data_IF_425656821988
#
_entry.id   IF_425656821988
#
_cell.length_a   1.000
_cell.length_b   1.000
_cell.length_c   1.000
_cell.angle_alpha   90.00
_cell.angle_beta   90.00
_cell.angle_gamma   90.00
#
_symmetry.space_group_name_H-M   'P 1'
#
loop_
_entity.id
_entity.type
_entity.pdbx_description
1 polymer ?
#
# COMPACT_ATOMS: atom_id res chain seq x y z
N UNK A 1 -86.91 16.31 13.15
CA UNK A 1 -85.46 16.15 12.18
C UNK A 1 -84.63 17.19 12.88
N UNK A 2 -83.44 16.38 13.35
CA UNK A 2 -82.35 17.11 14.10
C UNK A 2 -81.36 17.07 13.08
N UNK A 3 -80.96 17.81 12.68
CA UNK A 3 -79.45 18.11 12.18
C UNK A 3 -77.82 18.24 13.02
N UNK A 4 -77.24 17.24 12.47
CA UNK A 4 -76.21 16.89 13.33
C UNK A 4 -74.85 17.73 12.83
N UNK A 5 -74.40 18.65 13.27
CA UNK A 5 -72.97 19.50 12.92
C UNK A 5 -72.08 18.38 13.39
N UNK A 6 -71.12 18.35 12.18
CA UNK A 6 -69.43 18.08 12.50
C UNK A 6 -68.84 19.33 12.90
N UNK A 7 -68.09 19.45 13.83
CA UNK A 7 -67.11 20.61 13.95
C UNK A 7 -66.09 20.08 13.37
N UNK A 8 -64.89 20.31 12.40
CA UNK A 8 -63.72 20.06 11.78
C UNK A 8 -62.82 20.62 12.44
N UNK A 9 -62.07 20.19 13.80
CA UNK A 9 -60.94 20.90 14.14
C UNK A 9 -59.96 20.63 13.39
N UNK A 10 -59.04 21.82 12.67
CA UNK A 10 -58.01 21.93 12.06
C UNK A 10 -57.02 21.89 13.54
N UNK A 11 -56.21 21.16 13.45
CA UNK A 11 -54.85 21.11 14.33
C UNK A 11 -53.87 22.51 13.41
N UNK A 12 -52.91 23.18 14.06
CA UNK A 12 -51.60 23.51 12.89
C UNK A 12 -50.65 22.71 13.28
N UNK A 13 -50.49 22.24 11.91
CA UNK A 13 -49.17 21.79 11.75
C UNK A 13 -47.75 22.86 11.43
N UNK A 14 -47.01 22.82 12.84
CA UNK A 14 -45.85 23.50 12.78
C UNK A 14 -45.48 22.79 12.25
N UNK A 15 -44.84 23.51 10.62
CA UNK A 15 -43.13 23.43 10.18
C UNK A 15 -42.01 23.86 11.25
N UNK A 16 -41.69 22.82 11.93
CA UNK A 16 -40.05 23.08 12.37
C UNK A 16 -39.52 22.94 11.53
N UNK A 17 -38.59 24.14 11.00
CA UNK A 17 -37.97 24.24 10.36
C UNK A 17 -36.18 23.81 10.25
N UNK A 18 -36.14 22.53 10.17
CA UNK A 18 -34.57 22.10 10.43
C UNK A 18 -33.67 23.38 9.81
N UNK A 19 -33.01 23.79 10.59
CA UNK A 19 -32.21 24.41 10.16
C UNK A 19 -31.01 23.65 10.19
N UNK A 20 -30.71 23.28 8.88
CA UNK A 20 -29.64 22.53 8.91
C UNK A 20 -28.26 23.46 9.27
N UNK A 21 -27.55 22.41 9.90
CA UNK A 21 -25.89 23.21 10.59
C UNK A 21 -25.75 23.55 9.19
N UNK A 22 -25.84 24.50 8.31
CA UNK A 22 -24.34 25.30 6.81
C UNK A 22 -23.06 24.90 7.94
N UNK A 23 -22.56 23.83 7.26
CA UNK A 23 -20.94 24.04 7.65
C UNK A 23 -20.57 24.81 7.17
N UNK A 24 -19.96 25.60 8.56
CA UNK A 24 -18.92 26.72 8.29
C UNK A 24 -17.84 26.82 6.98
N UNK A 25 -18.78 27.37 5.70
CA UNK A 25 -17.49 27.46 4.60
C UNK A 25 -16.24 28.22 5.05
N UNK A 26 -15.07 27.25 5.01
CA UNK A 26 -13.86 27.50 5.10
C UNK A 26 -13.40 28.99 3.93
N UNK A 27 -12.73 29.65 5.15
CA UNK A 27 -12.52 30.63 4.07
C UNK A 27 -12.21 30.66 2.96
N UNK A 28 -12.19 31.12 2.09
CA UNK A 28 -12.24 31.17 0.41
C UNK A 28 -10.66 32.10 0.51
N UNK A 29 -10.08 32.30 1.51
CA UNK A 29 -8.56 33.04 1.06
C UNK A 29 -7.34 32.33 0.98
N UNK A 30 -7.14 32.15 0.20
CA UNK A 30 -5.37 31.30 -0.19
C UNK A 30 -4.35 32.28 0.64
N UNK A 31 -4.34 31.59 1.66
CA UNK A 31 -2.40 32.39 2.72
C UNK A 31 -1.74 31.87 2.61
N UNK A 32 -1.14 31.12 1.09
CA UNK A 32 0.03 29.97 0.60
C UNK A 32 0.47 30.98 0.26
N UNK A 33 1.96 30.95 0.74
CA UNK A 33 2.97 31.85 0.09
C UNK A 33 4.63 31.10 0.21
N UNK A 34 5.73 31.63 -0.27
CA UNK A 34 7.10 30.45 -0.43
C UNK A 34 8.11 31.66 -0.09
N UNK A 35 8.36 31.13 1.69
CA UNK A 35 9.59 32.00 2.43
C UNK A 35 10.94 32.04 1.15
N UNK A 36 12.07 32.64 1.60
CA UNK A 36 13.16 32.58 0.92
C UNK A 36 14.03 31.43 1.06
N UNK A 37 13.88 30.69 1.84
CA UNK A 37 14.65 29.13 1.66
C UNK A 37 13.90 28.57 0.96
N UNK A 38 12.74 28.46 0.21
CA UNK A 38 11.94 28.06 -1.08
C UNK A 38 11.05 27.00 0.01
N UNK A 39 10.56 27.01 0.96
CA UNK A 39 9.84 26.52 1.96
C UNK A 39 8.32 26.83 1.46
N UNK A 40 7.87 26.11 1.47
CA UNK A 40 5.81 26.65 0.95
C UNK A 40 5.24 26.35 1.85
N UNK A 41 4.72 26.91 2.18
CA UNK A 41 3.17 27.26 3.22
C UNK A 41 1.99 26.69 2.38
N UNK A 42 1.37 26.18 2.66
CA UNK A 42 0.17 26.07 1.93
C UNK A 42 -1.22 25.85 2.22
N UNK A 43 -2.07 26.66 2.06
CA UNK A 43 -3.63 26.76 2.68
C UNK A 43 -4.40 26.10 1.21
N UNK A 44 -4.78 25.21 1.14
CA UNK A 44 -5.59 24.96 -0.24
C UNK A 44 -6.95 24.13 0.43
N UNK A 45 -8.02 24.04 -0.56
CA UNK A 45 -9.10 23.49 -0.32
C UNK A 45 -9.00 22.80 -1.52
N UNK A 46 -9.14 20.97 -0.94
CA UNK A 46 -8.45 20.35 -2.28
C UNK A 46 -9.81 19.44 -2.51
N UNK A 47 -10.87 19.55 -2.97
CA UNK A 47 -12.09 18.64 -3.71
C UNK A 47 -12.02 17.05 -3.88
N UNK A 48 -13.02 16.26 -3.62
CA UNK A 48 -12.81 14.72 -3.63
C UNK A 48 -13.00 14.95 -5.58
N UNK A 49 -12.28 14.17 -5.93
CA UNK A 49 -11.73 14.33 -7.64
C UNK A 49 -13.10 13.76 -8.03
N UNK A 50 -13.65 14.28 -9.36
CA UNK A 50 -15.10 13.73 -9.63
C UNK A 50 -14.81 12.61 -10.71
N UNK A 51 -13.46 12.28 -11.61
CA UNK A 51 -13.52 11.52 -12.34
C UNK A 51 -13.16 9.96 -11.40
N UNK A 52 -12.90 9.73 -10.56
CA UNK A 52 -13.11 8.71 -9.25
C UNK A 52 -14.23 7.81 -9.69
N UNK A 53 -14.65 6.81 -9.22
CA UNK A 53 -16.08 5.88 -9.21
C UNK A 53 -16.37 6.61 -8.14
N UNK A 54 -17.74 6.47 -7.83
CA UNK A 54 -18.51 6.88 -6.41
C UNK A 54 -18.51 6.37 -5.17
N UNK A 55 -17.65 5.10 -5.46
CA UNK A 55 -17.39 4.25 -4.41
C UNK A 55 -16.32 4.75 -3.66
N UNK A 56 -15.36 5.29 -4.40
CA UNK A 56 -13.89 5.94 -4.25
C UNK A 56 -13.94 7.10 -4.00
N UNK A 57 -14.97 8.06 -4.09
CA UNK A 57 -15.75 9.59 -4.28
C UNK A 57 -16.33 8.94 -2.58
N UNK A 58 -17.20 8.32 -2.53
CA UNK A 58 -17.73 8.23 -0.95
C UNK A 58 -16.73 7.66 0.39
N UNK A 59 -15.28 6.75 -0.15
CA UNK A 59 -14.49 6.74 0.43
C UNK A 59 -13.63 7.51 1.39
N UNK A 60 -13.64 8.30 0.43
CA UNK A 60 -12.84 10.08 0.38
C UNK A 60 -13.39 10.77 1.11
N UNK A 61 -14.36 10.93 1.06
CA UNK A 61 -15.62 11.61 1.84
C UNK A 61 -16.18 11.33 2.90
N UNK A 62 -15.37 10.52 3.70
CA UNK A 62 -15.59 9.49 5.25
C UNK A 62 -15.38 10.90 6.03
N UNK A 63 -15.90 10.99 6.84
CA UNK A 63 -15.67 12.09 8.29
C UNK A 63 -14.43 11.45 9.03
N UNK A 64 -13.17 12.61 8.87
CA UNK A 64 -12.05 11.94 10.34
C UNK A 64 -12.82 12.07 11.32
N UNK A 65 -12.60 10.67 11.88
CA UNK A 65 -12.92 10.71 13.52
C UNK A 65 -12.10 11.30 14.01
N UNK A 66 -12.63 12.28 15.13
CA UNK A 66 -12.03 12.85 16.26
C UNK A 66 -10.75 11.58 16.54
N UNK A 67 -9.39 12.48 16.76
CA UNK A 67 -7.89 11.85 17.42
C UNK A 67 -8.13 10.70 18.32
N UNK A 68 -7.66 9.83 17.22
CA UNK A 68 -7.59 8.18 17.61
C UNK A 68 -6.28 8.23 19.55
N UNK A 69 -7.17 7.86 20.03
CA UNK A 69 -6.30 7.75 21.11
C UNK A 69 -5.18 7.10 21.05
N UNK A 70 -3.76 7.30 21.47
CA UNK A 70 -2.85 6.52 21.59
C UNK A 70 -3.12 4.84 21.42
N UNK A 71 -2.50 4.49 20.30
CA UNK A 71 -2.88 3.02 20.58
C UNK A 71 -1.23 2.09 21.04
N UNK A 72 -1.13 1.23 21.62
CA UNK A 72 -0.26 0.49 21.94
C UNK A 72 -0.09 -0.43 20.48
N UNK A 73 1.78 -0.75 20.19
CA UNK A 73 1.83 -1.62 18.98
C UNK A 73 0.81 -2.76 18.95
N UNK A 74 0.46 -3.73 20.91
CA UNK A 74 -0.02 -4.40 20.15
C UNK A 74 -2.08 -4.11 19.90
N UNK A 75 -2.27 -3.34 20.51
CA UNK A 75 -3.50 -3.01 19.78
C UNK A 75 -3.35 -2.47 18.45
N UNK A 76 -2.44 -1.40 17.78
CA UNK A 76 -2.55 -1.59 16.29
C UNK A 76 -2.85 -3.15 15.64
N UNK A 77 -1.63 -3.52 16.20
CA UNK A 77 -1.32 -5.24 15.55
C UNK A 77 -2.98 -5.84 15.53
N UNK A 78 -3.40 -6.16 16.66
CA UNK A 78 -4.43 -6.93 16.77
C UNK A 78 -5.36 -6.02 15.78
N UNK A 79 -5.63 -4.49 15.91
CA UNK A 79 -6.44 -4.05 14.53
C UNK A 79 -6.15 -4.52 13.21
N UNK A 80 -4.67 -4.18 13.01
CA UNK A 80 -4.54 -4.93 11.64
C UNK A 80 -4.99 -6.13 11.41
N UNK A 81 -4.78 -7.08 11.90
CA UNK A 81 -5.06 -8.28 11.83
C UNK A 81 -6.71 -8.54 11.49
N UNK A 82 -7.22 -8.21 12.57
CA UNK A 82 -8.82 -8.16 12.51
C UNK A 82 -9.43 -7.80 10.94
N UNK A 83 -9.14 -6.39 10.73
CA UNK A 83 -9.22 -5.82 9.56
C UNK A 83 -8.47 -7.10 8.28
N UNK A 84 -7.38 -7.29 8.33
CA UNK A 84 -7.39 -7.54 7.21
C UNK A 84 -7.65 -9.07 7.08
N UNK A 85 -8.35 -9.75 8.24
CA UNK A 85 -9.12 -11.44 8.25
C UNK A 85 -10.17 -11.09 7.48
N UNK A 86 -10.80 -9.34 7.92
CA UNK A 86 -12.42 -9.24 6.99
C UNK A 86 -11.83 -9.01 5.78
N UNK A 87 -10.92 -7.96 5.45
CA UNK A 87 -11.12 -7.62 3.86
C UNK A 87 -10.51 -9.11 3.02
N UNK A 88 -9.78 -9.58 3.91
CA UNK A 88 -9.28 -11.33 2.93
C UNK A 88 -10.38 -11.92 3.16
N UNK A 89 -11.44 -12.14 3.81
CA UNK A 89 -12.87 -13.02 3.44
C UNK A 89 -13.34 -12.16 2.46
N UNK A 90 -13.83 -10.69 2.41
CA UNK A 90 -14.38 -10.21 1.39
C UNK A 90 -14.02 -10.38 0.07
N UNK A 91 -12.85 -10.75 -0.14
CA UNK A 91 -11.85 -10.09 -1.85
C UNK A 91 -11.84 -12.03 -1.62
N UNK A 92 -11.97 -12.81 -1.14
CA UNK A 92 -12.39 -14.17 -1.74
C UNK A 92 -13.59 -14.76 -2.53
N UNK A 93 -14.54 -13.35 -1.58
CA UNK A 93 -15.69 -13.93 -2.86
C UNK A 93 -15.45 -13.58 -4.10
N UNK A 94 -14.85 -12.68 -4.46
CA UNK A 94 -14.80 -11.84 -5.57
C UNK A 94 -13.77 -12.59 -5.98
N UNK A 95 -12.31 -13.11 -5.63
CA UNK A 95 -11.19 -13.71 -6.20
C UNK A 95 -10.89 -15.32 -5.65
N UNK A 96 -12.04 -16.39 -5.85
CA UNK A 96 -11.99 -17.54 -5.15
C UNK A 96 -10.49 -18.26 -5.36
N UNK A 97 -9.93 -18.21 -3.98
CA UNK A 97 -9.17 -18.92 -3.51
C UNK A 97 -8.46 -20.25 -2.69
N UNK A 98 -7.63 -21.11 -2.75
CA UNK A 98 -7.35 -21.95 -1.55
C UNK A 98 -6.19 -21.16 -0.64
N UNK A 99 -6.24 -21.16 0.79
CA UNK A 99 -5.36 -20.55 1.31
C UNK A 99 -4.91 -21.91 2.58
N UNK A 100 -3.22 -21.79 2.57
CA UNK A 100 -2.62 -22.41 3.69
C UNK A 100 -1.63 -21.86 4.09
N UNK A 101 -1.46 -22.39 5.54
CA UNK A 101 -0.04 -21.52 6.24
C UNK A 101 0.76 -23.17 6.18
N UNK A 102 2.35 -22.64 6.16
CA UNK A 102 3.12 -23.93 5.91
C UNK A 102 4.84 -22.74 6.52
N UNK A 103 5.43 -23.30 6.19
CA UNK A 103 6.76 -22.95 6.33
C UNK A 103 8.29 -23.23 5.43
N UNK A 104 8.76 -22.06 4.96
CA UNK A 104 9.63 -22.08 3.87
C UNK A 104 11.08 -21.51 4.45
N UNK A 105 12.28 -22.41 4.54
CA UNK A 105 13.46 -22.11 4.79
C UNK A 105 13.19 -21.61 6.43
N UNK A 106 12.49 -22.13 7.64
CA UNK A 106 12.30 -22.02 8.34
C UNK A 106 11.53 -20.57 8.97
N UNK A 107 11.22 -19.58 7.67
CA UNK A 107 9.94 -18.82 7.81
C UNK A 107 9.08 -19.20 7.65
N UNK A 108 7.95 -18.29 8.40
CA UNK A 108 6.54 -18.67 8.41
C UNK A 108 5.90 -18.10 7.29
N UNK A 109 4.95 -18.35 5.99
CA UNK A 109 4.50 -18.25 5.05
C UNK A 109 2.89 -18.39 4.66
N UNK A 110 2.24 -17.69 4.09
CA UNK A 110 0.85 -18.19 3.73
C UNK A 110 1.17 -18.49 2.31
N UNK A 111 0.50 -19.60 1.76
CA UNK A 111 0.37 -20.15 0.47
C UNK A 111 -1.28 -19.88 0.07
N UNK A 112 -0.85 -19.07 -0.95
CA UNK A 112 -2.41 -19.12 -2.09
C UNK A 112 -2.15 -19.26 -3.29
N UNK A 113 -3.35 -20.40 -3.14
CA UNK A 113 -3.32 -20.83 -4.45
C UNK A 113 -4.59 -20.50 -5.45
N UNK A 114 -4.71 -20.30 -6.89
CA UNK A 114 -5.90 -20.59 -7.52
C UNK A 114 -6.81 -21.69 -6.94
N UNK A 115 -8.60 -21.75 -6.98
CA UNK A 115 -9.43 -22.53 -6.98
C UNK A 115 -8.93 -24.26 -8.36
N UNK A 116 -8.92 -23.06 -9.37
CA UNK A 116 -8.52 -24.07 -10.79
C UNK A 116 -7.43 -23.58 -11.61
N UNK A 117 -6.74 -24.11 -12.33
CA UNK A 117 -5.72 -23.86 -13.33
C UNK A 117 -4.41 -22.97 -13.05
N UNK A 118 -4.08 -23.65 -11.88
CA UNK A 118 -2.95 -23.05 -11.27
C UNK A 118 -1.95 -24.00 -12.50
N UNK A 119 -1.14 -22.16 -12.47
CA UNK A 119 0.23 -22.95 -12.90
C UNK A 119 1.69 -22.95 -12.24
N UNK A 120 1.90 -24.14 -12.55
CA UNK A 120 3.12 -25.40 -11.41
C UNK A 120 4.35 -24.74 -12.13
N UNK A 121 4.39 -23.60 -12.53
CA UNK A 121 5.79 -23.33 -13.15
C UNK A 121 6.32 -22.09 -12.67
N UNK A 122 5.57 -21.01 -12.59
CA UNK A 122 5.49 -19.98 -11.71
C UNK A 122 4.97 -19.39 -10.51
N UNK A 123 5.65 -18.72 -9.86
CA UNK A 123 5.37 -18.35 -8.24
C UNK A 123 5.32 -17.02 -7.88
N UNK A 124 4.82 -16.16 -7.39
CA UNK A 124 4.86 -15.09 -6.79
C UNK A 124 5.15 -15.23 -5.00
N UNK A 125 6.23 -14.38 -5.12
CA UNK A 125 6.33 -13.95 -3.22
C UNK A 125 5.51 -12.52 -3.27
N UNK A 126 5.18 -12.43 -2.17
CA UNK A 126 4.40 -11.23 -1.47
C UNK A 126 5.71 -10.72 -0.37
N UNK A 127 5.81 -9.59 -0.16
CA UNK A 127 6.11 -9.04 0.77
C UNK A 127 5.33 -8.19 1.65
N UNK A 128 4.25 -8.14 2.59
CA UNK A 128 3.28 -7.70 2.90
C UNK A 128 3.44 -6.19 3.81
N UNK A 129 2.71 -5.32 3.37
CA UNK A 129 2.91 -3.59 4.13
C UNK A 129 2.82 -3.95 5.38
N UNK A 130 2.18 -2.71 6.10
CA UNK A 130 1.71 -2.59 7.92
C UNK A 130 3.45 -2.17 8.40
N UNK A 131 4.51 -1.22 8.17
CA UNK A 131 4.99 -0.27 8.58
C UNK A 131 6.33 -0.89 8.99
N UNK A 132 6.55 -2.41 8.62
CA UNK A 132 7.79 -3.26 9.12
C UNK A 132 7.19 -3.98 10.71
N UNK A 133 5.97 -3.35 11.38
CA UNK A 133 5.38 -3.72 12.08
C UNK A 133 4.15 -4.73 12.21
N UNK A 134 3.82 -4.40 11.57
CA UNK A 134 2.07 -5.47 11.42
C UNK A 134 2.02 -6.24 9.67
N UNK A 135 1.30 -7.33 10.25
CA UNK A 135 1.45 -7.16 8.89
C UNK A 135 -0.34 -7.34 8.22
N UNK A 136 -0.40 -6.14 7.20
CA UNK A 136 -1.88 -5.63 6.58
C UNK A 136 -2.22 -6.08 5.30
N UNK A 137 -0.77 -7.14 4.82
CA UNK A 137 -1.06 -7.55 3.03
C UNK A 137 -0.67 -8.83 2.60
N UNK A 138 -0.59 -9.79 3.68
CA UNK A 138 -0.24 -10.92 3.43
C UNK A 138 -1.72 -11.93 2.60
N UNK A 139 -2.67 -11.61 3.17
CA UNK A 139 -4.05 -11.80 2.36
C UNK A 139 -4.88 -10.69 1.40
N UNK A 140 -4.89 -9.00 1.93
CA UNK A 140 -5.58 -8.30 0.77
C UNK A 140 -4.72 -8.08 -0.79
N UNK A 141 -3.21 -8.37 -0.48
CA UNK A 141 -2.64 -8.18 -1.38
C UNK A 141 -2.63 -9.17 -2.64
N UNK A 142 -2.62 -10.42 -1.67
CA UNK A 142 -1.99 -12.17 -2.65
C UNK A 142 -3.58 -12.78 -3.43
N UNK A 143 -4.74 -12.49 -2.68
CA UNK A 143 -5.91 -13.22 -3.17
C UNK A 143 -5.74 -12.61 -4.44
N UNK A 144 -6.51 -11.74 -4.92
CA UNK A 144 -6.51 -11.42 -5.99
C UNK A 144 -5.82 -11.68 -7.10
N UNK A 145 -4.36 -11.83 -6.71
CA UNK A 145 -3.16 -11.75 -7.50
C UNK A 145 -3.05 -13.45 -7.74
N UNK A 146 -3.52 -13.91 -6.58
CA UNK A 146 -3.01 -15.90 -6.97
C UNK A 146 -4.40 -16.24 -8.44
N UNK A 147 -5.38 -15.51 -8.44
CA UNK A 147 -6.58 -15.51 -8.66
C UNK A 147 -6.81 -15.75 -10.10
N UNK A 148 -5.85 -13.57 -10.61
CA UNK A 148 -6.18 -13.51 -11.76
C UNK A 148 -4.61 -13.97 -12.35
N UNK A 149 -3.55 -14.33 -11.99
CA UNK A 149 -2.61 -14.64 -12.97
C UNK A 149 -2.74 -15.93 -12.61
N UNK A 150 -3.33 -16.41 -11.68
CA UNK A 150 -3.55 -18.23 -11.67
C UNK A 150 -1.48 -19.30 -11.30
N UNK A 151 -1.12 -18.18 -10.84
CA UNK A 151 0.02 -18.39 -10.04
C UNK A 151 -0.28 -18.42 -8.71
N UNK A 152 0.69 -19.37 -7.97
CA UNK A 152 0.64 -19.77 -6.66
C UNK A 152 1.46 -18.17 -6.41
N UNK A 153 0.75 -17.81 -5.56
CA UNK A 153 1.50 -17.00 -4.40
C UNK A 153 2.20 -17.12 -2.75
N UNK A 154 3.28 -16.92 -2.75
CA UNK A 154 3.85 -16.83 -1.14
C UNK A 154 3.85 -16.14 -0.55
N UNK A 155 3.48 -15.91 0.46
CA UNK A 155 3.34 -14.61 1.34
C UNK A 155 3.98 -14.63 2.64
N UNK A 156 4.84 -13.98 2.63
CA UNK A 156 6.41 -14.13 3.54
C UNK A 156 5.59 -13.96 4.30
N UNK A 157 5.33 -14.45 6.18
CA UNK A 157 5.09 -13.43 7.00
C UNK A 157 6.96 -13.51 7.94
N UNK A 158 7.67 -12.35 7.56
CA UNK A 158 8.54 -12.13 7.69
C UNK A 158 8.46 -11.56 9.15
N UNK A 159 10.10 -11.30 9.92
CA UNK A 159 9.88 -11.00 11.41
C UNK A 159 9.51 -9.71 11.63
N UNK A 160 9.11 -9.01 12.19
CA UNK A 160 8.71 -7.73 12.40
C UNK A 160 9.80 -7.11 13.31
N UNK A 161 9.56 -5.41 13.47
CA UNK A 161 10.10 -4.56 14.68
C UNK A 161 8.97 -4.23 15.27
N UNK A 162 9.17 -3.91 16.44
CA UNK A 162 10.59 -3.46 16.24
C UNK A 162 11.63 -4.41 17.00
N UNK A 163 10.71 -5.67 17.94
CA UNK A 163 11.55 -6.82 18.08
C UNK A 163 12.49 -7.52 17.41
N UNK A 164 12.58 -7.55 15.58
CA UNK A 164 13.20 -7.83 15.17
C UNK A 164 13.71 -6.27 14.07
N UNK A 165 14.28 -5.30 14.27
CA UNK A 165 14.78 -4.64 13.68
C UNK A 165 15.59 -4.80 12.22
N UNK A 166 15.82 -3.79 11.17
CA UNK A 166 16.28 -4.19 10.19
C UNK A 166 17.86 -4.82 10.13
N UNK A 167 17.94 -5.92 9.84
CA UNK A 167 17.69 -6.67 8.20
C UNK A 167 16.88 -7.99 8.55
N UNK A 168 15.99 -8.00 9.75
CA UNK A 168 15.58 -9.39 9.83
C UNK A 168 14.61 -9.46 9.06
N UNK A 169 14.02 -8.91 8.55
CA UNK A 169 12.91 -8.89 7.36
C UNK A 169 13.51 -9.42 6.29
N UNK A 170 14.32 -8.51 5.69
CA UNK A 170 14.81 -8.81 4.55
C UNK A 170 15.87 -10.45 4.76
N UNK A 171 16.64 -10.84 5.64
CA UNK A 171 17.10 -11.63 5.85
C UNK A 171 16.19 -13.47 5.60
N UNK A 172 14.84 -12.80 5.90
CA UNK A 172 13.48 -13.76 6.03
C UNK A 172 13.36 -14.02 4.40
N UNK A 173 13.12 -12.96 4.01
CA UNK A 173 12.60 -12.81 2.60
C UNK A 173 13.66 -13.49 1.66
N UNK A 174 14.99 -13.30 1.82
CA UNK A 174 16.17 -13.62 1.15
C UNK A 174 16.19 -15.27 1.31
N UNK A 175 15.92 -15.69 2.61
CA UNK A 175 15.99 -16.99 2.90
C UNK A 175 15.06 -18.00 1.58
N UNK A 176 13.74 -17.39 2.22
CA UNK A 176 12.87 -17.81 1.60
C UNK A 176 12.91 -17.43 -0.17
N UNK A 177 13.43 -16.89 -1.14
CA UNK A 177 13.99 -16.64 -2.37
C UNK A 177 15.03 -17.74 -2.47
N UNK A 178 15.65 -18.24 -1.42
CA UNK A 178 17.12 -19.08 -1.77
C UNK A 178 16.01 -20.31 -1.77
N UNK A 179 15.64 -20.82 -1.15
CA UNK A 179 14.63 -22.05 -1.08
C UNK A 179 14.02 -22.23 -2.18
N UNK A 180 13.34 -21.17 -2.62
CA UNK A 180 11.79 -21.14 -3.94
C UNK A 180 13.10 -21.60 -5.21
N UNK A 181 14.21 -20.89 -5.71
CA UNK A 181 15.10 -21.39 -6.96
C UNK A 181 15.33 -22.53 -6.45
N UNK A 182 15.33 -23.31 -5.56
CA UNK A 182 15.71 -24.67 -5.65
C UNK A 182 14.36 -25.77 -6.87
N UNK A 183 13.64 -25.19 -6.92
CA UNK A 183 12.55 -25.69 -7.42
C UNK A 183 12.06 -24.80 -8.78
N UNK A 184 11.63 -23.56 -8.46
CA UNK A 184 11.81 -22.61 -9.91
C UNK A 184 12.33 -21.39 -9.78
N UNK A 185 12.86 -22.03 -11.77
CA UNK A 185 13.67 -21.06 -12.23
C UNK A 185 13.59 -19.20 -11.82
N UNK A 186 14.83 -18.53 -11.31
CA UNK A 186 14.63 -17.37 -11.43
C UNK A 186 13.94 -16.66 -12.08
N UNK A 187 13.86 -16.67 -12.99
CA UNK A 187 13.03 -15.98 -14.09
C UNK A 187 11.41 -16.46 -14.19
N UNK A 188 11.38 -17.54 -13.43
CA UNK A 188 9.78 -18.01 -13.37
C UNK A 188 9.19 -17.14 -11.81
N UNK A 189 9.83 -15.92 -11.22
CA UNK A 189 9.95 -15.97 -9.91
C UNK A 189 9.59 -14.11 -9.81
N UNK A 190 8.46 -13.92 -9.11
CA UNK A 190 8.22 -12.65 -9.52
C UNK A 190 8.02 -12.49 -7.60
N UNK A 191 8.85 -11.00 -7.35
CA UNK A 191 8.84 -10.68 -5.93
C UNK A 191 8.01 -9.13 -5.49
N UNK A 192 6.96 -9.16 -5.03
CA UNK A 192 6.70 -7.81 -4.56
C UNK A 192 5.48 -7.28 -3.90
N UNK A 193 5.56 -5.79 -3.15
CA UNK A 193 5.18 -5.45 -2.15
C UNK A 193 4.33 -4.40 -2.46
N UNK A 194 3.47 -3.84 -1.12
CA UNK A 194 3.01 -2.36 -0.81
C UNK A 194 3.80 -1.97 0.67
N UNK A 195 3.69 -0.60 0.13
CA UNK A 195 4.36 0.06 1.56
C UNK A 195 5.54 0.09 2.04
N UNK A 196 5.66 -0.81 3.28
CA UNK A 196 7.00 -1.47 3.67
C UNK A 196 7.81 -2.73 3.00
N UNK A 197 6.17 -3.54 2.45
CA UNK A 197 6.92 -4.78 1.34
C UNK A 197 7.10 -4.30 0.25
N UNK A 198 6.95 -2.97 0.06
CA UNK A 198 7.57 -2.72 -1.34
C UNK A 198 9.06 -2.13 -1.03
N UNK A 199 9.28 -1.68 0.08
CA UNK A 199 10.56 -1.07 -0.07
C UNK A 199 11.57 -2.78 0.38
N UNK A 200 11.12 -3.48 0.75
CA UNK A 200 11.59 -4.23 1.16
C UNK A 200 12.12 -5.54 0.10
N UNK A 201 10.81 -5.09 -1.11
CA UNK A 201 11.27 -6.14 -2.25
C UNK A 201 12.33 -5.08 -3.31
N UNK A 202 12.56 -4.01 -3.02
CA UNK A 202 13.78 -2.86 -3.84
C UNK A 202 15.03 -3.38 -2.69
N UNK A 203 14.89 -3.86 -0.94
CA UNK A 203 15.67 -4.33 -0.63
C UNK A 203 16.43 -4.94 -0.99
N UNK A 204 15.61 -6.58 -1.01
CA UNK A 204 15.81 -7.93 -1.39
C UNK A 204 16.58 -8.00 -2.72
N UNK A 205 16.22 -7.14 -3.71
CA UNK A 205 16.61 -6.95 -5.05
C UNK A 205 18.14 -6.57 -4.51
N UNK A 206 18.05 -5.58 -4.08
CA UNK A 206 19.87 -4.90 -3.84
C UNK A 206 20.21 -6.14 -2.97
N UNK A 207 20.20 -6.57 -2.21
CA UNK A 207 20.46 -7.74 -1.15
C UNK A 207 21.11 -8.80 -2.13
N UNK A 208 20.12 -9.28 -2.94
CA UNK A 208 20.77 -10.82 -4.06
C UNK A 208 21.73 -10.36 -5.13
N UNK A 209 21.12 -8.98 -5.61
CA UNK A 209 22.88 -8.60 -6.50
C UNK A 209 23.82 -8.07 -5.97
N UNK A 210 24.09 -7.47 -4.79
CA UNK A 210 25.23 -7.59 -3.87
C UNK A 210 25.54 -9.28 -3.80
N UNK A 211 24.77 -10.13 -3.20
CA UNK A 211 25.43 -11.67 -2.94
C UNK A 211 25.47 -12.43 -4.21
N UNK A 212 25.82 -11.51 -5.22
CA UNK A 212 26.01 -12.29 -6.62
C UNK A 212 24.49 -13.50 -6.63
N UNK A 213 23.59 -13.65 -6.14
CA UNK A 213 22.32 -14.55 -6.80
C UNK A 213 21.64 -14.05 -7.92
N UNK A 214 20.96 -15.07 -8.14
CA UNK A 214 20.31 -15.29 -10.09
C UNK A 214 19.16 -14.00 -9.48
N UNK A 215 18.57 -13.22 -9.89
CA UNK A 215 17.43 -12.03 -10.03
C UNK A 215 16.10 -12.43 -10.30
N UNK A 216 15.06 -11.97 -9.45
CA UNK A 216 14.04 -13.02 -10.06
C UNK A 216 13.13 -12.17 -11.84
N UNK A 217 12.48 -12.68 -12.38
CA UNK A 217 11.79 -12.61 -13.37
C UNK A 217 11.02 -11.43 -13.34
N UNK A 218 10.59 -10.91 -12.21
CA UNK A 218 10.29 -9.04 -12.22
C UNK A 218 9.95 -8.97 -10.64
N UNK A 219 9.90 -7.50 -10.62
CA UNK A 219 9.69 -6.83 -8.88
C UNK A 219 8.59 -5.89 -9.72
N UNK A 220 7.54 -6.03 -8.54
CA UNK A 220 6.90 -5.18 -7.84
C UNK A 220 6.81 -3.91 -7.01
N UNK A 221 6.88 -2.77 -7.07
CA UNK A 221 7.08 -2.12 -6.03
C UNK A 221 6.03 -0.58 -5.76
N UNK A 222 5.16 -1.03 -4.94
CA UNK A 222 3.91 -0.41 -5.18
C UNK A 222 3.81 0.31 -3.79
N UNK A 223 3.49 1.94 -3.98
CA UNK A 223 3.59 2.95 -2.82
C UNK A 223 4.67 2.70 -1.89
N UNK A 224 6.02 2.45 -2.39
CA UNK A 224 7.13 2.44 -1.68
C UNK A 224 8.47 3.64 -1.69
N UNK A 225 9.70 3.87 -0.69
CA UNK A 225 10.21 4.32 -1.09
C UNK A 225 11.41 3.25 -1.12
N UNK A 226 13.09 3.67 -1.73
CA UNK A 226 14.30 3.80 -1.59
C UNK A 226 15.40 4.31 -1.28
N UNK A 227 14.50 5.39 -0.10
CA UNK A 227 15.41 6.11 0.64
C UNK A 227 14.67 6.29 2.04
N UNK A 228 15.37 6.23 3.15
CA UNK A 228 15.98 5.93 4.08
C UNK A 228 16.26 7.87 4.59
N UNK A 229 16.81 8.02 3.89
CA UNK A 229 17.57 9.12 4.46
C UNK A 229 17.04 10.87 4.64
N UNK A 230 15.97 10.81 3.83
CA UNK A 230 15.12 12.13 4.34
C UNK A 230 13.64 11.81 3.74
N UNK A 231 12.87 12.85 4.55
CA UNK A 231 11.53 12.83 4.23
C UNK A 231 11.47 13.55 2.45
N UNK A 232 10.07 13.20 1.72
CA UNK A 232 9.54 13.78 0.38
C UNK A 232 8.72 14.30 0.92
N UNK A 233 8.11 15.01 -0.70
CA UNK A 233 7.13 16.18 -0.54
C UNK A 233 5.84 15.64 -0.04
N UNK A 234 5.22 14.09 -0.94
CA UNK A 234 4.45 13.73 -0.25
C UNK A 234 4.31 13.63 0.90
N UNK A 235 5.40 13.11 1.81
CA UNK A 235 5.09 12.56 3.19
C UNK A 235 4.91 13.79 3.47
N UNK A 236 5.16 15.46 3.42
CA UNK A 236 5.19 16.37 4.12
C UNK A 236 3.91 17.11 3.69
N UNK A 237 3.25 16.45 2.58
CA UNK A 237 1.90 17.07 2.07
C UNK A 237 0.83 16.12 2.97
N UNK A 238 0.85 14.87 2.76
CA UNK A 238 0.02 13.60 3.04
C UNK A 238 0.07 13.31 4.55
N UNK A 239 1.43 13.30 4.93
CA UNK A 239 1.52 12.52 6.29
C UNK A 239 1.06 11.27 6.37
N UNK A 240 0.48 11.11 8.08
CA UNK A 240 -0.59 10.24 8.07
C UNK A 240 -2.05 10.58 7.47
N UNK A 241 -2.37 11.36 6.66
CA UNK A 241 -3.80 11.85 6.30
C UNK A 241 -3.77 10.44 4.83
N UNK A 242 -3.05 10.12 4.66
CA UNK A 242 -3.02 9.07 3.14
C UNK A 242 -3.95 7.90 3.88
N UNK A 243 -3.17 7.62 4.98
CA UNK A 243 -3.81 6.39 6.58
C UNK A 243 -4.77 6.52 7.13
N UNK A 244 -4.95 7.44 7.67
CA UNK A 244 -5.84 7.79 8.77
C UNK A 244 -6.58 8.73 8.83
N UNK A 245 -6.64 9.54 7.45
CA UNK A 245 -7.50 11.30 6.85
C UNK A 245 -6.78 12.42 7.89
N UNK A 246 -6.01 12.07 8.70
CA UNK A 246 -5.24 12.94 9.86
C UNK A 246 -4.04 13.98 9.08
N UNK A 247 -4.70 14.95 8.73
CA UNK A 247 -3.22 15.47 8.45
C UNK A 247 -2.07 16.18 10.05
N UNK A 248 -1.12 14.81 10.44
CA UNK A 248 -0.28 15.09 11.01
C UNK A 248 0.75 15.99 10.60
N UNK A 249 1.09 16.85 11.59
CA UNK A 249 2.45 17.54 11.29
C UNK A 249 3.76 16.34 10.83
N UNK A 250 4.12 16.31 9.63
CA UNK A 250 5.30 15.24 9.21
C UNK A 250 6.35 15.06 10.62
N UNK A 251 6.76 14.08 10.83
CA UNK A 251 7.94 13.81 11.91
C UNK A 251 9.19 14.28 11.41
N UNK A 252 10.26 14.98 12.34
CA UNK A 252 11.32 15.82 11.85
C UNK A 252 12.03 15.18 11.14
N UNK A 253 12.17 13.85 11.14
CA UNK A 253 12.66 12.53 10.83
C UNK A 253 11.86 11.19 9.74
N UNK A 254 12.37 11.04 9.11
CA UNK A 254 11.66 9.77 8.57
C UNK A 254 11.50 8.60 9.44
N UNK A 255 10.27 8.42 9.57
CA UNK A 255 9.83 7.77 10.89
C UNK A 255 9.77 6.19 10.44
N UNK A 256 10.67 5.52 10.44
CA UNK A 256 11.66 4.54 10.49
C UNK A 256 12.07 3.61 11.64
N UNK A 257 11.51 4.70 12.78
CA UNK A 257 11.68 4.43 14.35
C UNK A 257 11.58 2.83 14.79
N UNK A 258 11.16 1.94 14.27
CA UNK A 258 11.40 1.09 15.15
C UNK A 258 12.34 -0.48 13.83
N UNK A 259 12.21 0.34 12.42
CA UNK A 259 12.59 -0.61 11.64
C UNK A 259 13.87 -0.12 11.71
N UNK A 260 14.42 0.90 11.69
CA UNK A 260 16.00 0.97 11.89
C UNK A 260 16.29 1.51 12.96
N UNK A 261 17.16 0.87 13.93
CA UNK A 261 17.58 0.99 14.94
C UNK A 261 19.12 1.17 15.11
N UNK A 262 19.70 1.95 16.51
CA UNK A 262 20.96 1.88 16.46
C UNK A 262 21.46 3.00 15.81
N UNK A 263 22.66 2.56 15.21
CA UNK A 263 23.83 3.10 14.36
C UNK A 263 23.68 2.76 12.70
N UNK A 264 22.61 1.74 12.59
CA UNK A 264 22.29 1.82 11.11
C UNK A 264 22.85 3.02 10.13
N UNK A 265 23.39 2.98 9.30
CA UNK A 265 23.66 3.97 8.40
C UNK A 265 22.29 4.21 7.22
N UNK A 266 21.65 5.16 7.31
CA UNK A 266 19.99 5.16 6.69
C UNK A 266 20.45 5.19 5.34
N UNK A 267 21.66 5.78 4.90
CA UNK A 267 22.43 5.37 3.15
C UNK A 267 22.64 4.05 2.72
N UNK A 268 22.67 3.04 3.94
CA UNK A 268 23.30 1.42 3.32
C UNK A 268 22.83 1.79 2.08
N UNK A 269 22.98 0.86 1.39
CA UNK A 269 22.58 0.30 -0.23
C UNK A 269 21.76 -0.50 -0.13
N UNK A 270 21.54 -1.08 0.81
CA UNK A 270 20.64 -1.99 0.98
C UNK A 270 19.22 -1.88 1.68
N UNK A 271 19.32 -1.02 2.91
CA UNK A 271 18.54 -0.10 3.28
C UNK A 271 17.93 0.91 2.29
N UNK A 272 18.85 1.70 1.85
CA UNK A 272 18.07 2.60 0.96
C UNK A 272 18.47 2.51 -0.39
N UNK A 273 17.64 1.54 -0.90
CA UNK A 273 18.18 0.72 -2.35
C UNK A 273 18.43 1.75 -3.73
N UNK A 274 18.06 3.12 -3.20
CA UNK A 274 18.73 4.45 -4.04
C UNK A 274 19.87 4.57 -3.94
N UNK A 275 20.77 4.55 -3.13
CA UNK A 275 22.25 4.16 -3.10
C UNK A 275 23.23 3.00 -3.97
N UNK A 276 22.39 2.05 -4.10
CA UNK A 276 22.35 0.70 -4.40
C UNK A 276 23.25 1.01 -5.57
N UNK A 277 23.51 -0.07 -6.15
CA UNK A 277 23.98 -0.35 -8.28
C UNK A 277 22.36 -0.78 -8.80
N UNK A 278 21.51 0.04 -9.07
CA UNK A 278 20.92 -0.19 -10.17
C UNK A 278 20.49 -0.42 -11.36
N UNK A 279 21.68 -0.89 -12.22
CA UNK A 279 22.01 -1.29 -13.55
C UNK A 279 21.15 -2.83 -13.47
N UNK A 280 20.93 -3.08 -14.71
CA UNK A 280 20.23 -4.80 -15.28
C UNK A 280 19.18 -4.96 -14.05
N UNK A 281 18.32 -4.21 -13.71
CA UNK A 281 17.09 -5.00 -12.53
C UNK A 281 16.22 -5.80 -13.68
N UNK A 282 15.70 -6.98 -13.24
CA UNK A 282 14.46 -7.59 -13.78
C UNK A 282 13.68 -6.24 -13.87
N UNK A 283 12.47 -6.58 -14.92
CA UNK A 283 11.17 -5.79 -14.93
C UNK A 283 10.67 -5.13 -13.94
N UNK A 284 10.15 -4.22 -13.58
CA UNK A 284 9.91 -3.68 -12.79
C UNK A 284 8.85 -2.84 -12.98
N UNK A 285 7.50 -2.85 -12.12
CA UNK A 285 6.26 -2.48 -12.23
C UNK A 285 5.86 -1.52 -10.55
N UNK A 286 5.94 -0.60 -10.80
CA UNK A 286 5.50 0.82 -10.14
C UNK A 286 4.35 1.23 -10.01
N UNK A 287 3.67 1.20 -9.12
CA UNK A 287 2.28 1.66 -8.71
C UNK A 287 2.05 2.46 -7.29
N UNK A 288 1.14 3.65 -7.79
CA UNK A 288 0.96 4.85 -6.44
C UNK A 288 -0.03 5.75 -6.93
N UNK A 289 -0.55 6.67 -5.96
CA UNK A 289 -1.50 7.46 -6.38
C UNK A 289 -1.34 8.97 -5.94
N UNK A 290 -2.31 9.84 -5.95
CA UNK A 290 -2.11 10.95 -5.80
C UNK A 290 -2.23 11.89 -4.69
N UNK A 291 -3.31 10.58 -3.68
CA UNK A 291 -2.92 11.53 -2.68
C UNK A 291 -1.83 10.14 -1.50
N UNK A 292 -1.12 9.34 -2.64
CA UNK A 292 -0.14 8.17 -1.61
C UNK A 292 0.76 9.45 -0.69
N UNK A 293 1.16 8.88 0.69
CA UNK A 293 2.13 9.78 1.21
C UNK A 293 3.94 8.91 0.71
N UNK A 294 3.72 7.70 -0.06
CA UNK A 294 4.82 7.58 -0.51
C UNK A 294 4.67 7.85 -1.77
N UNK A 295 4.18 8.97 -2.77
CA UNK A 295 3.94 9.19 -4.03
C UNK A 295 5.42 9.43 -4.61
N UNK A 296 6.07 10.07 -3.64
CA UNK A 296 7.36 10.75 -3.63
C UNK A 296 8.27 9.63 -3.83
N UNK A 297 8.67 8.95 -3.09
CA UNK A 297 9.38 7.85 -2.72
C UNK A 297 9.51 6.93 -4.09
N UNK A 298 8.03 6.33 -4.34
CA UNK A 298 7.80 5.74 -5.69
C UNK A 298 8.49 6.21 -6.83
N UNK A 299 8.08 7.50 -7.20
CA UNK A 299 8.45 7.99 -8.18
C UNK A 299 9.95 8.47 -8.41
N UNK A 300 10.84 8.50 -7.23
CA UNK A 300 12.39 9.11 -6.88
C UNK A 300 12.74 7.78 -7.38
N UNK A 301 12.29 6.83 -6.75
CA UNK A 301 12.66 5.14 -6.77
C UNK A 301 12.95 4.80 -8.62
N UNK A 302 11.77 4.99 -8.61
CA UNK A 302 11.16 4.86 -9.87
C UNK A 302 12.29 5.45 -11.51
N UNK A 303 12.28 6.58 -11.26
CA UNK A 303 13.14 7.57 -11.76
C UNK A 303 15.16 7.24 -12.04
N UNK A 304 15.38 6.38 -10.58
CA UNK A 304 16.73 6.02 -10.45
C UNK A 304 16.52 4.63 -11.13
N UNK A 305 15.61 3.74 -11.40
CA UNK A 305 15.81 3.00 -12.30
C UNK A 305 15.55 3.02 -13.78
N UNK A 306 15.25 4.12 -14.24
CA UNK A 306 15.25 4.62 -15.79
C UNK A 306 16.42 5.18 -16.14
N UNK A 307 17.24 6.21 -14.96
CA UNK A 307 18.43 6.65 -14.98
C UNK A 307 19.72 5.27 -15.22
N UNK A 308 19.60 4.14 -14.44
CA UNK A 308 20.19 3.53 -14.42
C UNK A 308 19.83 2.14 -15.91
N UNK A 309 19.15 2.57 -16.39
CA UNK A 309 19.18 2.03 -18.12
C UNK A 309 18.03 0.90 -18.24
N UNK A 310 17.34 0.78 -17.41
CA UNK A 310 16.05 -0.56 -17.26
C UNK A 310 14.62 0.21 -17.74
N UNK A 311 14.88 0.15 -19.27
CA UNK A 311 13.77 0.59 -19.90
C UNK A 311 12.26 -0.63 -20.02
N UNK A 312 12.53 -1.44 -18.77
CA UNK A 312 11.32 -2.35 -18.51
C UNK A 312 10.82 -1.78 -16.97
N UNK A 313 11.22 -0.80 -16.35
CA UNK A 313 10.78 -0.27 -15.68
C UNK A 313 9.51 1.32 -15.34
N UNK A 314 8.11 0.60 -15.19
CA UNK A 314 7.02 1.25 -15.39
C UNK A 314 6.26 1.88 -14.53
N UNK A 315 5.76 2.42 -14.54
CA UNK A 315 4.89 3.68 -13.27
C UNK A 315 3.53 3.72 -13.97
N UNK A 316 2.48 3.39 -13.03
CA UNK A 316 1.27 3.73 -12.89
C UNK A 316 0.74 4.58 -11.88
N UNK A 317 0.60 5.46 -11.94
CA UNK A 317 -0.08 6.69 -10.86
C UNK A 317 -1.38 7.08 -11.35
N UNK A 318 -1.99 6.42 -10.06
CA UNK A 318 -3.83 6.48 -10.39
C UNK A 318 -4.21 8.18 -9.34
N UNK A 319 -5.05 8.69 -9.74
CA UNK A 319 -5.60 9.92 -9.12
C UNK A 319 -6.11 10.20 -8.31
N UNK A 320 -5.92 10.95 -6.88
CA UNK A 320 -6.54 11.20 -5.87
C UNK A 320 -6.89 10.24 -4.67
N UNK A 321 -6.00 8.68 -4.94
CA UNK A 321 -6.42 8.04 -4.15
C UNK A 321 -5.84 7.85 -3.27
N UNK A 322 -5.58 7.07 -1.79
CA UNK A 322 -4.78 7.13 -0.72
C UNK A 322 -3.72 6.05 -0.56
N UNK A 323 -3.22 5.87 -0.06
CA UNK A 323 -1.32 5.13 -0.04
C UNK A 323 -2.37 3.68 0.23
N UNK A 324 -1.86 2.77 -0.68
CA UNK A 324 -2.18 1.43 -0.60
C UNK A 324 -4.02 0.83 -1.14
N UNK A 325 -4.48 2.23 -1.43
CA UNK A 325 -5.68 1.84 -2.00
C UNK A 325 -6.45 0.61 -2.32
N UNK A 326 -5.35 -0.38 -3.14
CA UNK A 326 -5.89 -1.77 -4.14
C UNK A 326 -6.33 -2.41 -2.37
N UNK A 327 -5.72 -2.58 -1.35
CA UNK A 327 -6.14 -2.96 -0.18
C UNK A 327 -7.58 -2.94 0.02
N UNK A 328 -8.52 -2.33 -0.57
CA UNK A 328 -10.09 -2.59 -0.53
C UNK A 328 -10.29 -3.34 -1.64
N UNK A 329 -10.48 -4.24 -2.00
CA UNK A 329 -10.95 -4.90 -3.07
C UNK A 329 -12.73 -4.25 -3.66
N UNK A 330 -13.43 -3.48 -2.81
CA UNK A 330 -14.60 -3.08 -3.06
C UNK A 330 -14.69 -2.03 -4.18
N UNK A 331 -13.42 -1.19 -4.13
CA UNK A 331 -13.34 -0.39 -5.39
C UNK A 331 -13.11 -0.63 -6.50
N UNK A 332 -13.70 0.23 -7.64
CA UNK A 332 -13.68 -0.21 -9.00
C UNK A 332 -12.06 0.09 -9.36
N UNK A 333 -11.59 0.93 -9.16
CA UNK A 333 -10.06 1.17 -9.29
C UNK A 333 -9.10 0.05 -8.64
N UNK A 334 -9.48 -0.72 -7.54
CA UNK A 334 -8.65 -1.38 -6.50
C UNK A 334 -8.92 -2.74 -8.03
N UNK A 335 -9.76 -3.11 -8.75
CA UNK A 335 -9.57 -3.76 -9.64
C UNK A 335 -8.77 -4.01 -10.67
N UNK A 336 -8.91 -2.41 -10.98
CA UNK A 336 -8.13 -2.00 -11.90
C UNK A 336 -6.63 -1.88 -11.78
N UNK A 337 -6.15 -1.64 -10.42
CA UNK A 337 -4.58 -1.82 -10.05
C UNK A 337 -4.24 -3.18 -10.62
N UNK A 338 -4.90 -4.01 -9.09
CA UNK A 338 -4.96 -5.54 -10.00
C UNK A 338 -5.16 -5.99 -11.39
N UNK A 339 -5.59 -5.60 -12.20
CA UNK A 339 -5.50 -6.01 -13.49
C UNK A 339 -3.81 -5.52 -13.73
N UNK A 340 -3.47 -4.45 -13.75
CA UNK A 340 -2.11 -4.03 -13.94
C UNK A 340 -1.49 -4.94 -13.69
N UNK A 341 -1.37 -5.43 -12.61
CA UNK A 341 0.01 -5.98 -11.76
C UNK A 341 -0.25 -7.62 -12.09
N UNK A 342 -1.32 -8.30 -12.67
CA UNK A 342 -1.92 -9.41 -12.72
C UNK A 342 -1.13 -9.58 -14.27
N UNK A 343 -1.48 -8.34 -15.54
CA UNK A 343 -1.03 -8.57 -16.88
C UNK A 343 0.34 -8.19 -17.15
N UNK A 344 1.08 -7.50 -16.14
CA UNK A 344 2.80 -6.99 -15.83
C UNK A 344 3.25 -8.74 -15.57
N UNK A 345 2.99 -9.26 -14.30
CA UNK A 345 3.20 -10.47 -13.49
C UNK A 345 3.48 -11.31 -14.86
N UNK A 346 2.47 -11.69 -15.21
CA UNK A 346 2.00 -12.66 -16.44
C UNK A 346 2.85 -12.91 -17.69
N UNK A 347 2.98 -11.35 -18.16
CA UNK A 347 3.75 -11.09 -19.30
C UNK A 347 4.91 -10.63 -19.03
N UNK A 348 5.93 -10.89 -18.12
CA UNK A 348 7.07 -10.89 -17.65
C UNK A 348 7.53 -11.85 -17.09
N UNK A 349 6.97 -12.83 -16.81
CA UNK A 349 7.52 -14.57 -16.28
C UNK A 349 7.05 -15.13 -17.42
N UNK A 350 6.06 -15.49 -18.52
CA UNK A 350 6.14 -16.01 -19.46
C UNK A 350 6.58 -15.86 -20.41
N UNK A 351 7.97 -15.15 -20.94
CA UNK A 351 8.54 -15.01 -21.93
C UNK A 351 9.81 -15.57 -22.27
#
# INVERSE_FOLDING_TARGET
>A
MKALAVALLLLPFSLAAQQGTTAAQAPNVDTSYIDASGTAYITRVIPVPQDLSPEAQKSLARPVSDAARPQSLEERRRGTDAWQARAGAFSRTLYPVNLSESTIAGVPVRIITPVSDTDPDHVLINLHGGGFNSDSGSLTETIPLANLTKMKVVAVLYRLSPEHPFPAGLDDAVAVYKELIKTYKPEHIAIYGTSAGAVLTAEVAADLKKLGLPMPGALGVFSGTGDFSRNSDSEAMYALGGLSGHLDPPPPHPTTGEYIQGTTDVRDPILSPIFSDLHNMPPTLFITSGRDLLLSGTTILHRAFVRAGNDNARLVVFEGLPHAFWNDAALPESKEAYGYMAQFFTKSLKR
#
